data_IF_010069758840
#
_entry.id   IF_010069758840
#
_cell.length_a   1.000
_cell.length_b   1.000
_cell.length_c   1.000
_cell.angle_alpha   90.00
_cell.angle_beta   90.00
_cell.angle_gamma   90.00
#
_symmetry.space_group_name_H-M   'P 1'
#
loop_
_entity.id
_entity.type
_entity.pdbx_description
1 polymer ?
#
# COMPACT_ATOMS: atom_id res chain seq x y z
N UNK A 1 -43.86 -8.79 35.79
CA UNK A 1 -43.30 -7.48 35.58
C UNK A 1 -42.41 -7.39 34.79
N UNK A 2 -41.88 -7.24 33.39
CA UNK A 2 -41.80 -7.66 32.28
C UNK A 2 -40.40 -6.66 31.71
N UNK A 3 -39.45 -6.59 31.81
CA UNK A 3 -38.08 -6.04 31.68
C UNK A 3 -38.00 -6.19 30.10
N UNK A 4 -38.80 -5.17 29.70
CA UNK A 4 -38.23 -4.92 28.09
C UNK A 4 -37.50 -3.57 28.03
N UNK A 5 -35.65 -4.52 28.10
CA UNK A 5 -35.47 -3.16 27.87
C UNK A 5 -35.64 -3.28 26.05
N UNK A 6 -35.71 -2.25 25.06
CA UNK A 6 -35.76 -2.13 23.89
C UNK A 6 -34.57 -2.67 23.19
N UNK A 7 -34.45 -2.71 22.00
CA UNK A 7 -33.19 -3.42 21.30
C UNK A 7 -32.49 -2.09 21.54
N UNK A 8 -30.94 -2.34 21.74
CA UNK A 8 -30.40 -1.23 21.67
C UNK A 8 -29.78 -0.80 20.27
N UNK A 9 -30.45 0.54 20.08
CA UNK A 9 -30.90 1.01 19.04
C UNK A 9 -29.16 0.94 18.16
N UNK A 10 -29.43 -0.33 17.58
CA UNK A 10 -27.85 -0.25 16.27
C UNK A 10 -27.72 1.47 15.58
N UNK A 11 -26.99 1.56 15.88
CA UNK A 11 -26.50 3.00 15.61
C UNK A 11 -26.12 3.13 14.01
N UNK A 12 -26.65 3.27 13.25
CA UNK A 12 -26.94 2.92 11.87
C UNK A 12 -24.83 4.20 11.80
N UNK A 13 -24.02 3.20 10.65
CA UNK A 13 -22.99 3.91 10.60
C UNK A 13 -23.05 5.54 10.09
N UNK A 14 -22.40 6.04 10.87
CA UNK A 14 -22.72 7.67 11.08
C UNK A 14 -22.29 7.58 9.12
N UNK A 15 -22.77 8.45 8.40
CA UNK A 15 -22.26 8.26 6.56
C UNK A 15 -20.88 9.53 7.08
N UNK A 16 -20.42 10.39 8.05
CA UNK A 16 -19.52 11.01 8.12
C UNK A 16 -18.26 10.28 8.38
N UNK A 17 -18.87 8.89 8.98
CA UNK A 17 -16.89 8.35 9.86
C UNK A 17 -16.83 7.33 8.30
N UNK A 18 -17.43 6.94 7.35
CA UNK A 18 -16.92 6.59 5.70
C UNK A 18 -16.06 7.08 5.26
N UNK A 19 -16.29 8.35 5.59
CA UNK A 19 -16.07 9.61 4.59
C UNK A 19 -14.32 9.98 5.31
N UNK A 20 -14.29 10.05 7.20
CA UNK A 20 -13.07 10.46 7.32
C UNK A 20 -12.42 9.22 7.56
N UNK A 21 -12.93 7.87 7.23
CA UNK A 21 -12.44 6.70 7.08
C UNK A 21 -10.96 6.67 5.57
N UNK A 22 -11.89 7.34 4.51
CA UNK A 22 -11.28 7.33 3.24
C UNK A 22 -10.34 8.88 2.77
N UNK A 23 -11.15 9.31 3.10
CA UNK A 23 -9.68 10.74 3.79
C UNK A 23 -8.31 10.67 4.72
N UNK A 24 -8.86 9.50 5.84
CA UNK A 24 -7.06 9.04 6.01
C UNK A 24 -6.57 8.03 6.12
N UNK A 25 -7.05 7.28 4.58
CA UNK A 25 -6.15 6.17 3.57
C UNK A 25 -6.08 7.04 2.14
N UNK A 26 -6.51 8.07 2.13
CA UNK A 26 -6.26 9.55 0.84
C UNK A 26 -4.74 10.10 1.35
N UNK A 27 -4.56 10.36 2.43
CA UNK A 27 -3.14 11.59 3.00
C UNK A 27 -2.63 10.26 3.31
N UNK A 28 -2.74 9.33 3.57
CA UNK A 28 -1.44 7.70 3.40
C UNK A 28 -0.90 7.79 2.61
N UNK A 29 -1.46 7.41 1.60
CA UNK A 29 -1.28 7.18 0.25
C UNK A 29 -0.49 8.28 -0.57
N UNK A 30 -0.58 9.61 -0.57
CA UNK A 30 0.61 10.55 -0.69
C UNK A 30 1.16 10.68 -0.31
N UNK A 31 1.12 10.38 1.31
CA UNK A 31 2.69 10.35 1.80
C UNK A 31 3.75 8.88 1.56
N UNK A 32 2.68 8.23 1.36
CA UNK A 32 3.31 7.12 0.91
C UNK A 32 3.87 7.39 -0.92
N UNK A 33 3.52 7.74 -1.77
CA UNK A 33 4.08 8.01 -3.21
C UNK A 33 4.87 9.04 -3.15
N UNK A 34 4.94 10.01 -2.27
CA UNK A 34 5.93 11.08 -2.19
C UNK A 34 7.04 10.47 -1.43
N UNK A 35 7.04 9.37 -0.93
CA UNK A 35 8.57 8.78 -0.11
C UNK A 35 8.69 7.76 -1.63
N UNK A 36 8.06 7.08 -2.30
CA UNK A 36 8.51 6.53 -2.84
C UNK A 36 8.65 6.63 -4.44
N UNK A 37 8.14 7.45 -4.61
CA UNK A 37 8.31 8.37 -5.82
C UNK A 37 9.85 8.79 -6.08
N UNK A 38 10.53 9.62 -5.22
CA UNK A 38 12.15 9.82 -5.38
C UNK A 38 12.95 8.64 -5.23
N UNK A 39 12.66 7.60 -4.83
CA UNK A 39 13.19 6.30 -4.69
C UNK A 39 12.94 5.21 -6.04
N UNK A 40 11.60 5.27 -6.33
CA UNK A 40 11.88 4.98 -7.89
C UNK A 40 12.68 5.79 -9.03
N UNK A 41 12.56 7.40 -8.93
CA UNK A 41 13.66 8.09 -9.52
C UNK A 41 14.76 7.92 -9.72
N UNK A 42 15.44 7.26 -8.47
CA UNK A 42 16.86 7.04 -8.51
C UNK A 42 17.20 6.09 -8.83
N UNK A 43 16.22 4.94 -8.42
CA UNK A 43 16.38 3.71 -9.40
C UNK A 43 16.04 4.04 -11.11
N UNK A 44 15.20 4.71 -12.04
CA UNK A 44 15.11 4.71 -13.05
C UNK A 44 16.51 5.65 -13.84
N UNK A 45 16.77 6.67 -13.24
CA UNK A 45 17.69 7.33 -13.35
C UNK A 45 19.16 6.25 -13.26
N UNK A 46 19.63 5.31 -12.06
CA UNK A 46 20.48 4.35 -12.57
C UNK A 46 20.47 3.79 -13.56
N UNK A 47 19.52 3.33 -14.01
CA UNK A 47 18.98 1.91 -14.75
C UNK A 47 19.29 2.85 -16.12
N UNK A 48 19.07 4.06 -16.29
CA UNK A 48 19.05 4.88 -17.38
C UNK A 48 20.34 5.46 -17.88
N UNK A 49 21.59 4.88 -17.26
CA UNK A 49 22.91 4.84 -17.60
C UNK A 49 23.31 3.52 -17.84
N UNK A 50 22.40 2.48 -18.65
CA UNK A 50 22.81 1.44 -19.05
C UNK A 50 21.95 1.63 -20.52
N UNK A 51 21.85 0.09 -20.99
CA UNK A 51 21.52 0.13 -22.41
C UNK A 51 20.16 0.23 -22.02
N UNK A 52 19.45 1.16 -23.27
CA UNK A 52 18.19 0.67 -23.38
C UNK A 52 17.25 -0.59 -23.31
N UNK A 53 17.76 -1.19 -24.05
CA UNK A 53 17.73 -3.02 -24.12
C UNK A 53 16.91 -3.09 -22.34
N UNK A 54 17.80 -2.87 -21.28
CA UNK A 54 17.33 -3.59 -19.98
C UNK A 54 16.23 -2.56 -19.53
N UNK A 55 15.85 -1.66 -20.08
CA UNK A 55 14.49 -0.71 -19.24
C UNK A 55 13.23 -1.69 -20.17
N UNK A 56 13.15 -2.52 -20.55
CA UNK A 56 12.30 -3.06 -20.90
C UNK A 56 11.79 -4.24 -20.41
N UNK A 57 12.98 -5.25 -19.38
CA UNK A 57 12.55 -5.84 -18.44
C UNK A 57 12.71 -5.38 -17.13
N UNK A 58 12.58 -3.96 -17.04
CA UNK A 58 11.87 -3.45 -15.79
C UNK A 58 10.43 -3.00 -15.21
N UNK A 59 9.65 -2.90 -17.10
CA UNK A 59 8.51 -2.80 -17.00
C UNK A 59 7.30 -3.64 -16.72
N UNK A 60 7.65 -4.89 -16.51
CA UNK A 60 6.74 -5.41 -16.00
C UNK A 60 6.40 -5.23 -14.03
N UNK A 61 7.67 -5.24 -13.32
CA UNK A 61 8.27 -5.05 -12.32
C UNK A 61 7.62 -3.92 -11.95
N UNK A 62 7.65 -2.77 -12.81
CA UNK A 62 7.33 -1.23 -12.17
C UNK A 62 5.60 -1.46 -12.21
N UNK A 63 5.13 -2.24 -13.24
CA UNK A 63 4.02 -2.62 -13.49
C UNK A 63 2.99 -3.51 -12.00
N UNK A 64 3.80 -4.20 -11.99
CA UNK A 64 3.29 -5.07 -11.16
C UNK A 64 3.43 -4.65 -9.28
N UNK A 65 4.51 -3.43 -9.29
CA UNK A 65 4.62 -2.24 -8.17
C UNK A 65 3.41 -1.69 -7.80
N UNK A 66 3.37 -0.97 -9.29
CA UNK A 66 2.02 0.13 -9.62
C UNK A 66 0.75 -0.71 -9.51
N UNK A 67 0.63 -1.79 -9.76
CA UNK A 67 -0.78 -2.73 -9.12
C UNK A 67 -0.62 -2.92 -7.81
N UNK A 68 0.37 -3.45 -6.87
CA UNK A 68 0.45 -3.99 -6.17
C UNK A 68 0.15 -3.21 -4.72
N UNK A 69 0.74 -1.86 -5.16
CA UNK A 69 0.98 -1.16 -4.17
C UNK A 69 -0.58 0.00 -4.22
N UNK A 70 -0.97 -0.35 -5.44
CA UNK A 70 -3.14 0.16 -5.61
C UNK A 70 -3.66 -0.40 -5.03
N UNK A 71 -3.47 -2.15 -5.21
CA UNK A 71 -4.31 -2.92 -4.45
C UNK A 71 -4.51 -3.10 -2.90
N UNK A 72 -3.18 -2.83 -2.48
CA UNK A 72 -2.84 -2.67 -0.95
C UNK A 72 -3.69 -1.29 -0.27
N UNK A 73 -4.08 -0.22 -1.26
CA UNK A 73 -4.36 0.90 -0.63
C UNK A 73 -5.83 0.36 -0.92
N UNK A 74 -6.50 0.19 -1.77
CA UNK A 74 -7.85 -0.57 -1.90
C UNK A 74 -8.31 -1.30 -0.75
N UNK A 75 -7.23 -2.25 -0.56
CA UNK A 75 -7.46 -3.46 0.76
C UNK A 75 -7.58 -3.06 1.95
N UNK A 76 -6.50 -2.08 2.26
CA UNK A 76 -6.32 -1.14 3.56
C UNK A 76 -7.84 -0.19 4.11
N UNK A 77 -8.66 0.30 3.71
CA UNK A 77 -9.61 0.89 4.18
C UNK A 77 -10.72 -0.06 4.41
N UNK A 78 -11.12 -1.35 3.04
CA UNK A 78 -12.03 -2.55 3.08
C UNK A 78 -11.49 -3.04 4.81
N UNK A 79 -9.92 -3.67 4.46
CA UNK A 79 -9.46 -4.21 5.66
C UNK A 79 -9.77 -3.54 7.18
N UNK A 80 -10.03 -2.35 7.13
CA UNK A 80 -9.91 -1.30 8.41
C UNK A 80 -11.09 -1.29 8.41
N UNK A 81 -12.27 -1.54 7.75
CA UNK A 81 -13.97 -1.51 7.91
C UNK A 81 -14.61 -3.28 8.31
N UNK A 82 -13.71 -3.85 7.83
CA UNK A 82 -13.89 -5.54 8.42
C UNK A 82 -13.54 -5.60 9.60
N UNK A 83 -12.47 -4.88 10.08
CA UNK A 83 -11.39 -5.11 11.58
C UNK A 83 -12.35 -4.25 12.18
N UNK A 84 -12.91 -2.90 12.06
CA UNK A 84 -13.73 -2.22 13.03
C UNK A 84 -15.09 -3.18 13.29
N UNK A 85 -15.86 -3.74 12.02
CA UNK A 85 -16.76 -4.56 12.23
C UNK A 85 -16.68 -5.84 13.06
N UNK A 86 -15.53 -6.40 13.35
CA UNK A 86 -15.30 -7.53 14.43
C UNK A 86 -14.50 -7.36 15.56
N UNK A 87 -13.89 -6.11 15.64
CA UNK A 87 -13.11 -5.76 16.62
C UNK A 87 -13.16 -4.08 16.93
N UNK A 88 -14.10 -3.78 17.74
CA UNK A 88 -14.54 -2.19 17.70
C UNK A 88 -13.15 -1.48 18.12
N UNK A 89 -12.43 -2.00 19.01
CA UNK A 89 -11.26 -1.35 20.14
C UNK A 89 -9.90 -1.15 19.08
N UNK A 90 -9.83 -2.20 18.00
CA UNK A 90 -8.93 -2.39 17.18
C UNK A 90 -8.65 -1.28 15.71
N UNK A 91 -7.32 -0.76 15.70
CA UNK A 91 -7.69 0.17 14.55
C UNK A 91 -6.08 0.01 14.05
N UNK A 92 -6.16 -1.13 13.07
CA UNK A 92 -5.00 -1.76 12.30
C UNK A 92 -3.90 -0.74 11.28
N UNK A 93 -4.85 0.69 10.91
CA UNK A 93 -4.31 0.98 10.29
C UNK A 93 -3.01 1.27 10.22
N UNK A 94 -2.03 1.80 10.92
CA UNK A 94 -0.85 1.84 10.79
C UNK A 94 0.22 0.34 10.57
N UNK A 95 -0.58 -1.08 10.94
CA UNK A 95 -0.04 -2.05 10.66
C UNK A 95 0.08 -1.98 8.91
N UNK A 96 -0.93 -1.95 8.35
CA UNK A 96 -1.41 -2.05 6.92
C UNK A 96 -0.56 -0.91 6.46
N UNK A 97 -0.76 0.27 6.74
CA UNK A 97 0.71 1.27 6.12
C UNK A 97 2.25 0.60 6.41
N UNK A 98 2.38 -0.03 7.10
CA UNK A 98 4.22 -0.67 7.85
C UNK A 98 4.35 -1.26 6.82
N UNK A 99 3.09 -2.30 6.62
CA UNK A 99 3.08 -3.52 5.76
C UNK A 99 3.25 -3.51 4.78
N UNK A 100 2.59 -2.34 3.93
CA UNK A 100 2.90 -2.19 2.84
C UNK A 100 4.14 -1.20 2.20
N UNK A 101 4.82 -0.25 3.09
CA UNK A 101 6.11 0.28 2.99
C UNK A 101 6.93 -0.91 2.79
N UNK A 102 7.53 -1.57 3.93
CA UNK A 102 7.90 -2.66 4.05
C UNK A 102 7.87 -3.60 2.67
N UNK A 103 6.87 -3.79 2.31
CA UNK A 103 6.62 -4.89 0.98
C UNK A 103 7.02 -3.94 0.10
N UNK A 104 6.98 -2.74 -0.17
CA UNK A 104 7.81 -2.01 -1.29
C UNK A 104 8.91 -1.44 -1.80
N UNK A 105 9.55 -1.58 -0.12
CA UNK A 105 10.74 -1.56 -0.11
C UNK A 105 11.88 -2.56 -0.15
N UNK A 106 11.20 -3.69 0.05
CA UNK A 106 11.95 -4.86 -0.39
C UNK A 106 11.54 -5.28 -1.48
N UNK A 107 10.61 -5.59 -2.66
CA UNK A 107 10.17 -5.09 -4.19
C UNK A 107 11.48 -4.20 -4.44
N UNK A 108 12.19 -2.92 -4.15
CA UNK A 108 13.20 -2.28 -4.57
C UNK A 108 14.33 -3.01 -4.45
N UNK A 109 14.47 -3.51 -3.41
CA UNK A 109 15.84 -3.75 -2.96
C UNK A 109 16.07 -5.17 -4.16
N UNK A 110 15.05 -6.15 -3.84
CA UNK A 110 15.48 -7.17 -4.69
C UNK A 110 15.54 -6.69 -6.42
N UNK A 111 14.52 -5.83 -6.65
CA UNK A 111 14.97 -5.25 -8.06
C UNK A 111 16.00 -4.51 -8.44
N UNK A 112 16.97 -3.92 -7.29
CA UNK A 112 18.06 -3.30 -7.81
C UNK A 112 19.11 -4.83 -7.73
N UNK A 113 18.87 -5.69 -6.37
CA UNK A 113 20.00 -6.74 -6.75
C UNK A 113 19.94 -7.34 -7.94
N UNK A 114 18.52 -7.84 -8.41
CA UNK A 114 18.62 -8.60 -9.75
C UNK A 114 19.10 -8.18 -10.69
N UNK A 115 19.18 -6.78 -10.47
CA UNK A 115 19.87 -5.93 -11.67
C UNK A 115 21.36 -5.88 -11.80
N UNK A 116 22.18 -5.81 -10.01
CA UNK A 116 23.32 -6.00 -10.35
C UNK A 116 23.82 -7.19 -10.60
N UNK A 117 23.14 -8.35 -9.99
CA UNK A 117 23.53 -10.05 -10.35
C UNK A 117 23.37 -10.04 -12.08
N UNK A 118 22.62 -9.96 -12.49
CA UNK A 118 22.33 -9.51 -14.01
C UNK A 118 23.21 -9.29 -14.94
N UNK A 119 23.70 -7.81 -14.37
CA UNK A 119 25.20 -7.32 -14.70
C UNK A 119 26.31 -8.25 -14.75
N UNK A 120 26.66 -8.65 -14.02
CA UNK A 120 27.84 -9.38 -13.60
C UNK A 120 27.81 -10.71 -14.05
N UNK A 121 26.56 -11.19 -14.26
CA UNK A 121 26.56 -12.75 -15.10
C UNK A 121 26.90 -12.17 -16.71
N UNK A 122 26.99 -11.34 -17.18
CA UNK A 122 26.21 -11.03 -19.09
C UNK A 122 27.63 -10.60 -19.16
N UNK A 123 28.60 -9.95 -18.55
CA UNK A 123 30.04 -9.50 -18.89
C UNK A 123 31.28 -10.65 -18.38
#
# INVERSE_FOLDING_TARGET
MDVYQAPAQRNEPDPNSLRELVHGWERMRLRFNLILLPLGLIDLLLWSYQDWTQLVFLLPGALLFGIGANCCYFLGPLAELYTRALLPEVTPRQLFYWAGVVFSLLIILLSGAFGFVFNELVL
#
